data_IF_540883326919
#
_entry.id   IF_540883326919
#
_cell.length_a   1.000
_cell.length_b   1.000
_cell.length_c   1.000
_cell.angle_alpha   90.00
_cell.angle_beta   90.00
_cell.angle_gamma   90.00
#
_symmetry.space_group_name_H-M   'P 1'
#
loop_
_entity.id
_entity.type
_entity.pdbx_description
1 polymer ?
#
# COMPACT_ATOMS: atom_id res chain seq x y z
N UNK A 1 -4.85 15.50 1.67
CA UNK A 1 -3.54 15.12 1.57
C UNK A 1 -2.99 15.35 -0.13
N UNK A 2 -3.55 14.34 -0.83
CA UNK A 2 -3.40 14.16 -2.01
C UNK A 2 -3.33 16.19 -3.31
N UNK A 3 -4.35 16.61 -2.68
CA UNK A 3 -4.31 18.03 -3.19
C UNK A 3 -3.67 18.86 -3.10
N UNK A 4 -3.01 18.96 -1.51
CA UNK A 4 -1.94 19.51 -1.62
C UNK A 4 -0.77 19.27 -2.17
N UNK A 5 -0.30 18.09 -1.99
CA UNK A 5 0.64 17.47 -3.04
C UNK A 5 1.02 17.99 -4.62
N UNK A 6 -0.38 17.54 -4.63
CA UNK A 6 -0.29 18.53 -6.48
C UNK A 6 -0.63 19.66 -6.19
N UNK A 7 -0.93 20.48 -5.46
CA UNK A 7 -0.65 21.90 -5.60
C UNK A 7 0.70 22.30 -5.63
N UNK A 8 1.50 21.71 -4.37
CA UNK A 8 3.23 22.10 -4.37
C UNK A 8 3.95 21.49 -5.90
N UNK A 9 3.82 20.24 -6.26
CA UNK A 9 4.35 20.05 -7.33
C UNK A 9 3.89 20.14 -8.78
N UNK A 10 3.23 20.76 -8.57
CA UNK A 10 2.22 21.48 -10.10
C UNK A 10 3.26 23.52 -9.97
N UNK A 11 3.21 23.65 -8.52
CA UNK A 11 3.91 24.65 -8.77
C UNK A 11 5.37 25.07 -8.34
N UNK A 12 6.50 23.37 -8.60
CA UNK A 12 7.65 23.64 -8.89
C UNK A 12 7.87 23.02 -9.84
N UNK A 13 7.08 22.39 -10.49
CA UNK A 13 7.53 21.73 -12.35
C UNK A 13 6.69 22.78 -13.06
N UNK A 14 5.76 23.68 -12.82
CA UNK A 14 4.75 24.36 -13.61
C UNK A 14 4.41 23.45 -14.32
N UNK A 15 4.10 22.27 -14.66
CA UNK A 15 2.86 21.29 -15.18
C UNK A 15 1.16 21.21 -14.61
N UNK A 16 0.59 20.85 -15.67
CA UNK A 16 -0.34 20.40 -15.49
C UNK A 16 -1.09 19.65 -14.50
N UNK A 17 -1.94 19.59 -14.13
CA UNK A 17 -2.21 18.48 -12.52
C UNK A 17 -2.22 17.25 -13.38
N UNK A 18 -2.67 17.18 -14.44
CA UNK A 18 -3.14 15.80 -15.06
C UNK A 18 -1.51 14.96 -15.31
N UNK A 19 -0.58 15.83 -15.81
CA UNK A 19 0.64 14.93 -15.86
C UNK A 19 1.29 15.15 -14.45
N UNK A 20 1.25 16.18 -13.42
CA UNK A 20 1.74 16.00 -12.05
C UNK A 20 1.09 14.79 -11.27
N UNK A 21 -0.28 14.33 -11.99
CA UNK A 21 -0.85 13.06 -11.17
C UNK A 21 0.12 11.87 -10.48
N UNK A 22 0.80 11.58 -11.77
CA UNK A 22 1.44 10.18 -11.49
C UNK A 22 2.72 10.23 -10.46
N UNK A 23 3.41 11.15 -10.48
CA UNK A 23 4.32 11.87 -9.85
C UNK A 23 3.99 11.63 -8.86
N UNK A 24 2.77 12.75 -7.71
CA UNK A 24 2.07 12.90 -6.48
C UNK A 24 1.40 11.31 -6.10
N UNK A 25 1.05 10.60 -7.06
CA UNK A 25 1.00 9.17 -6.37
C UNK A 25 1.89 7.79 -6.03
N UNK A 26 2.72 8.20 -7.14
CA UNK A 26 4.12 7.28 -6.64
C UNK A 26 4.50 8.00 -5.69
N UNK A 27 4.60 9.29 -5.49
CA UNK A 27 5.53 9.70 -4.04
C UNK A 27 4.78 9.63 -2.77
N UNK A 28 3.45 9.37 -3.11
CA UNK A 28 2.65 8.71 -1.67
C UNK A 28 2.45 7.60 -1.45
N UNK A 29 2.61 6.45 -2.85
CA UNK A 29 2.39 5.16 -2.32
C UNK A 29 4.20 4.70 -1.61
N UNK A 30 5.19 5.43 -1.96
CA UNK A 30 6.61 5.13 -1.85
C UNK A 30 6.53 6.00 -0.05
N UNK A 31 6.11 6.99 0.03
CA UNK A 31 6.29 7.20 1.59
C UNK A 31 5.90 6.51 2.75
N UNK A 32 6.42 6.08 3.69
CA UNK A 32 6.17 5.72 4.99
C UNK A 32 4.64 6.05 5.56
N UNK A 33 3.81 5.45 6.08
CA UNK A 33 3.09 6.03 7.25
C UNK A 33 4.24 5.83 8.84
N UNK A 34 3.59 7.42 8.85
CA UNK A 34 3.87 7.43 10.59
C UNK A 34 4.10 6.11 11.36
N UNK A 35 3.07 5.88 11.66
CA UNK A 35 2.29 4.61 12.39
C UNK A 35 2.76 3.40 12.22
N UNK A 36 2.64 3.27 11.13
CA UNK A 36 3.25 1.64 11.12
C UNK A 36 4.60 2.03 10.73
N UNK A 37 6.08 3.21 10.08
CA UNK A 37 7.33 2.63 8.80
C UNK A 37 6.84 2.20 8.01
N UNK A 38 5.77 1.53 7.27
CA UNK A 38 5.80 1.01 6.02
C UNK A 38 5.10 1.77 4.71
N UNK A 39 5.55 2.01 3.43
CA UNK A 39 4.77 2.78 2.93
C UNK A 39 3.40 2.22 2.35
N UNK A 40 2.52 2.44 1.64
CA UNK A 40 1.29 2.12 1.03
C UNK A 40 1.48 0.66 -0.16
N UNK A 41 2.39 1.05 -0.64
CA UNK A 41 3.02 -0.13 -1.63
C UNK A 41 3.87 -1.30 -0.99
N UNK A 42 4.19 -1.26 0.29
CA UNK A 42 4.84 -2.14 0.66
C UNK A 42 3.72 -2.97 1.51
N UNK A 43 3.00 -2.08 2.05
CA UNK A 43 1.62 -2.71 2.26
C UNK A 43 0.77 -3.56 1.76
N UNK A 44 0.43 -3.11 0.22
CA UNK A 44 -0.33 -4.11 -0.63
C UNK A 44 0.65 -4.98 -0.98
N UNK A 45 1.50 -4.84 -1.61
CA UNK A 45 2.74 -5.74 -2.01
C UNK A 45 3.90 -6.78 -1.52
N UNK A 46 4.24 -6.58 -0.28
CA UNK A 46 5.06 -6.91 0.45
C UNK A 46 6.42 -6.16 -0.49
N UNK A 47 6.58 -5.79 -1.01
CA UNK A 47 7.92 -5.63 -2.00
C UNK A 47 7.71 -3.94 -1.64
N UNK A 48 9.33 -3.99 -1.31
CA UNK A 48 10.22 -2.29 -1.77
C UNK A 48 9.64 -2.15 -3.06
N UNK A 49 9.50 -0.28 -2.83
CA UNK A 49 8.85 0.02 -4.28
C UNK A 49 10.09 0.78 -5.10
N UNK A 50 10.56 -0.19 -6.13
CA UNK A 50 11.64 0.82 -7.09
C UNK A 50 11.41 1.75 -7.59
N UNK A 51 12.00 2.87 -6.95
CA UNK A 51 12.48 4.11 -7.32
C UNK A 51 13.42 4.57 -8.16
N UNK A 52 13.91 4.98 -9.04
CA UNK A 52 14.97 5.64 -9.58
C UNK A 52 15.79 6.40 -8.85
N UNK A 53 15.71 6.98 -7.80
CA UNK A 53 16.50 7.30 -6.38
C UNK A 53 17.21 6.34 -5.33
N UNK A 54 16.03 5.04 -5.34
CA UNK A 54 15.73 4.08 -4.46
C UNK A 54 17.43 3.37 -4.50
N UNK A 55 18.66 3.16 -3.59
CA UNK A 55 19.56 2.49 -3.69
C UNK A 55 19.29 1.27 -4.09
N UNK A 56 19.66 0.03 -5.38
CA UNK A 56 19.50 -0.78 -6.03
C UNK A 56 20.05 -1.60 -4.55
N UNK A 57 18.78 -2.16 -4.19
CA UNK A 57 18.70 -3.28 -2.81
C UNK A 57 20.32 -4.13 -3.37
N UNK A 58 21.36 -3.45 -2.65
CA UNK A 58 22.28 -4.72 -2.34
C UNK A 58 21.67 -5.54 -1.74
N UNK A 59 21.26 -6.72 -2.22
CA UNK A 59 21.14 -7.86 -2.55
C UNK A 59 22.54 -7.90 -1.62
N UNK A 60 23.38 -8.56 -0.44
CA UNK A 60 24.67 -9.13 -0.72
C UNK A 60 24.48 -10.74 -1.18
N UNK A 61 25.56 -10.51 -2.30
CA UNK A 61 26.07 -11.57 -3.02
C UNK A 61 26.12 -12.55 -2.40
N UNK A 62 24.97 -13.42 -2.13
CA UNK A 62 24.90 -14.69 -1.38
C UNK A 62 26.47 -15.33 -1.78
N UNK A 63 27.15 -15.26 -1.22
CA UNK A 63 27.89 -16.18 -1.65
C UNK A 63 27.88 -17.45 -1.13
N UNK A 64 27.66 -18.46 -1.80
CA UNK A 64 27.04 -20.05 -1.56
C UNK A 64 27.44 -20.69 -0.34
N UNK A 65 28.69 -20.17 -0.40
CA UNK A 65 29.51 -21.19 1.13
C UNK A 65 29.37 -20.54 2.77
N UNK A 66 28.28 -19.35 2.58
CA UNK A 66 27.92 -18.76 3.52
C UNK A 66 26.54 -19.33 4.12
N UNK A 67 26.02 -20.83 4.28
CA UNK A 67 24.60 -21.08 3.67
C UNK A 67 23.26 -21.15 4.89
N UNK A 68 24.35 -21.87 5.60
CA UNK A 68 23.07 -22.36 7.02
C UNK A 68 23.18 -21.58 8.14
N UNK A 69 23.81 -20.79 8.87
CA UNK A 69 23.44 -20.25 9.80
C UNK A 69 23.00 -18.16 9.66
N UNK A 70 23.93 -17.95 8.53
CA UNK A 70 23.23 -16.58 8.17
C UNK A 70 21.71 -16.58 7.57
N UNK A 71 21.64 -17.94 7.00
CA UNK A 71 19.84 -17.89 6.13
C UNK A 71 19.24 -18.06 7.38
N UNK A 72 19.51 -19.34 8.51
CA UNK A 72 18.64 -19.52 9.28
C UNK A 72 17.81 -18.31 10.48
N UNK A 73 19.35 -17.45 9.99
CA UNK A 73 19.10 -15.81 11.71
C UNK A 73 17.90 -15.10 10.61
N UNK A 74 18.67 -14.84 9.50
CA UNK A 74 17.74 -14.02 8.12
C UNK A 74 16.16 -14.97 8.35
N UNK A 75 15.91 -16.32 7.71
CA UNK A 75 14.26 -16.23 8.09
C UNK A 75 13.91 -16.25 9.19
N UNK A 76 14.73 -16.39 10.12
CA UNK A 76 13.79 -16.01 11.91
C UNK A 76 13.50 -14.72 11.89
N UNK A 77 14.77 -13.60 11.75
CA UNK A 77 14.44 -12.26 11.96
C UNK A 77 13.38 -12.00 10.61
N UNK A 78 13.14 -12.32 9.31
CA UNK A 78 12.08 -12.30 8.85
C UNK A 78 10.73 -12.70 9.69
N UNK A 79 10.93 -14.04 9.91
CA UNK A 79 9.39 -14.73 10.20
C UNK A 79 8.88 -13.61 11.41
N UNK A 80 10.04 -12.90 12.83
CA UNK A 80 9.19 -12.08 13.56
C UNK A 80 8.79 -11.00 12.86
N UNK A 81 9.53 -10.59 12.43
CA UNK A 81 9.28 -8.68 11.66
C UNK A 81 7.71 -9.43 11.15
N UNK A 82 7.46 -10.39 10.36
CA UNK A 82 6.28 -10.72 9.24
C UNK A 82 5.28 -10.63 10.83
N UNK A 83 5.42 -11.46 11.89
CA UNK A 83 4.85 -11.46 12.77
C UNK A 83 4.28 -10.45 13.52
N UNK A 84 5.46 -9.49 13.53
CA UNK A 84 5.08 -8.12 13.97
C UNK A 84 4.12 -7.43 13.50
N UNK A 85 4.22 -7.11 12.14
CA UNK A 85 3.59 -6.47 11.18
C UNK A 85 1.95 -6.94 11.09
N UNK A 86 2.13 -8.27 11.37
CA UNK A 86 0.99 -9.08 11.10
C UNK A 86 -0.22 -8.22 12.30
N UNK A 87 0.66 -8.51 13.30
CA UNK A 87 -0.26 -8.03 14.24
C UNK A 87 -0.90 -6.80 14.24
N UNK A 88 0.08 -6.03 14.60
CA UNK A 88 -0.09 -4.13 13.91
C UNK A 88 -1.54 -4.21 12.81
N UNK A 89 -1.23 -5.48 11.92
CA UNK A 89 -2.32 -5.09 10.49
C UNK A 89 -4.00 -5.47 10.82
N UNK A 90 -3.69 -6.53 12.12
CA UNK A 90 -4.67 -7.39 12.81
C UNK A 90 -5.19 -6.25 13.16
N UNK A 91 -5.03 -5.56 14.45
CA UNK A 91 -5.12 -4.65 15.43
C UNK A 91 -5.74 -3.48 14.57
N UNK A 92 -5.04 -3.20 13.40
CA UNK A 92 -5.70 -1.64 12.91
C UNK A 92 -6.92 -2.23 11.71
N UNK A 93 -6.89 -3.34 11.41
CA UNK A 93 -8.42 -3.77 10.82
C UNK A 93 -9.84 -3.78 11.06
N UNK A 94 -10.51 -3.40 10.96
CA UNK A 94 -12.33 -3.17 11.56
C UNK A 94 -12.31 -4.78 12.07
N UNK A 95 -12.97 -5.01 13.05
CA UNK A 95 -13.26 -6.22 13.68
C UNK A 95 -14.51 -6.28 12.59
N UNK A 96 -14.75 -8.33 12.54
CA UNK A 96 -15.61 -8.04 12.13
C UNK A 96 -17.00 -7.91 12.89
N UNK A 97 -18.30 -7.54 12.29
CA UNK A 97 -19.13 -7.53 13.08
C UNK A 97 -19.75 -8.83 14.04
N UNK A 98 -19.38 -8.19 15.18
CA UNK A 98 -20.09 -9.29 16.20
C UNK A 98 -21.56 -9.96 16.23
N UNK A 99 -22.57 -9.38 15.07
CA UNK A 99 -23.57 -9.65 14.96
C UNK A 99 -23.60 -9.70 13.79
N UNK A 100 -24.99 -9.96 13.32
CA UNK A 100 -25.27 -9.97 11.52
C UNK A 100 -25.42 -8.90 11.61
N UNK A 101 -24.78 -7.79 10.21
CA UNK A 101 -24.73 -6.20 9.87
C UNK A 101 -26.13 -6.15 9.08
N UNK A 102 -26.66 -7.51 8.68
CA UNK A 102 -28.01 -7.48 7.95
C UNK A 102 -28.89 -8.69 8.68
N UNK A 103 -30.76 -8.51 8.44
CA UNK A 103 -31.49 -9.60 8.83
C UNK A 103 -31.16 -10.78 7.21
N UNK A 104 -30.41 -10.20 6.30
CA UNK A 104 -30.56 -11.36 5.05
C UNK A 104 -30.12 -12.39 5.04
N UNK A 105 -30.85 -13.49 4.80
CA UNK A 105 -30.96 -14.74 4.44
C UNK A 105 -30.44 -15.40 2.83
N UNK A 106 -29.39 -16.34 2.40
CA UNK A 106 -29.28 -16.65 0.98
C UNK A 106 -30.85 -16.85 0.16
N UNK A 107 -31.08 -16.76 -0.71
CA UNK A 107 -32.48 -16.09 -1.57
C UNK A 107 -33.37 -15.13 -1.27
N UNK A 108 -33.07 -14.36 -0.48
CA UNK A 108 -33.33 -12.88 -1.06
C UNK A 108 -33.38 -11.81 -1.90
N UNK A 109 -34.43 -11.66 -2.37
CA UNK A 109 -34.31 -10.76 -3.44
C UNK A 109 -33.93 -9.44 -3.11
N UNK A 110 -32.18 -8.97 -3.38
CA UNK A 110 -31.55 -7.27 -3.01
C UNK A 110 -32.02 -6.26 -4.18
N UNK A 111 -32.27 -4.94 -3.72
CA UNK A 111 -32.29 -3.95 -4.74
C UNK A 111 -30.60 -3.90 -4.72
N UNK A 112 -30.07 -3.69 -5.59
CA UNK A 112 -29.04 -2.83 -5.97
C UNK A 112 -29.09 -1.59 -7.20
N UNK A 113 -28.90 -0.24 -6.14
CA UNK A 113 -28.74 0.58 -6.95
C UNK A 113 -27.68 1.36 -6.93
N UNK A 114 -27.15 0.79 -8.75
CA UNK A 114 -25.96 1.80 -9.08
C UNK A 114 -26.48 2.87 -9.54
N UNK A 115 -25.46 3.90 -8.29
CA UNK A 115 -25.42 5.47 -8.70
C UNK A 115 -24.32 5.58 -9.73
N UNK A 116 -24.78 5.87 -10.96
CA UNK A 116 -23.75 6.14 -11.88
C UNK A 116 -23.76 7.99 -12.10
N UNK A 117 -22.15 8.48 -11.14
CA UNK A 117 -21.79 9.49 -11.69
C UNK A 117 -21.87 9.87 -12.94
N UNK A 118 -22.76 11.19 -13.50
CA UNK A 118 -22.56 12.28 -14.70
C UNK A 118 -21.51 12.29 -15.01
N UNK A 119 -20.28 11.62 -15.39
CA UNK A 119 -19.56 12.37 -16.54
C UNK A 119 -19.56 12.93 -17.50
N UNK A 120 -19.01 13.83 -17.03
CA UNK A 120 -19.32 15.51 -18.18
C UNK A 120 -18.46 15.50 -19.32
N UNK A 121 -18.36 13.75 -20.19
CA UNK A 121 -17.62 13.47 -21.49
C UNK A 121 -18.71 12.81 -21.95
N UNK A 122 -19.70 13.46 -22.69
CA UNK A 122 -19.95 12.65 -24.08
C UNK A 122 -20.68 14.00 -24.64
N UNK A 123 -20.47 14.14 -26.01
CA UNK A 123 -20.62 15.92 -27.09
C UNK A 123 -22.33 16.28 -26.50
#
# INVERSE_FOLDING_TARGET
>A
ILKKKLAKICAETNLKWPDVLPLALISMRATPILKTGLSPYQILTGHLMRLPAASPLILPQMDIHLKDNTMLHYCQALMQCVRSLYTQVKEALPKDPEQPCHALEPRDWVFIKVHQRKTTLTP
#
